data_IF_402211420015
#
_entry.id   IF_402211420015
#
_cell.length_a   1.000
_cell.length_b   1.000
_cell.length_c   1.000
_cell.angle_alpha   90.00
_cell.angle_beta   90.00
_cell.angle_gamma   90.00
#
_symmetry.space_group_name_H-M   'P 1'
#
loop_
_entity.id
_entity.type
_entity.pdbx_description
1 polymer ?
#
# COMPACT_ATOMS: atom_id res chain seq x y z
N UNK A 1 -10.20 -54.45 -16.55
CA UNK A 1 -9.65 -53.98 -15.47
C UNK A 1 -8.82 -53.04 -15.81
N UNK A 2 -8.89 -51.50 -15.71
CA UNK A 2 -7.77 -50.96 -15.34
C UNK A 2 -8.40 -49.51 -15.48
N UNK A 3 -7.94 -48.20 -14.51
CA UNK A 3 -8.22 -47.95 -13.72
C UNK A 3 -9.09 -46.53 -14.09
N UNK A 4 -10.24 -45.84 -14.05
CA UNK A 4 -10.46 -44.33 -13.95
C UNK A 4 -9.59 -43.66 -13.49
N UNK A 5 -9.47 -42.74 -13.62
CA UNK A 5 -8.60 -41.74 -13.41
C UNK A 5 -10.19 -41.34 -12.87
N UNK A 6 -10.43 -40.75 -11.29
CA UNK A 6 -10.97 -39.46 -10.69
C UNK A 6 -9.90 -38.70 -10.94
N UNK A 7 -11.05 -37.16 -11.67
CA UNK A 7 -10.19 -36.07 -10.78
C UNK A 7 -10.53 -36.08 -9.44
N UNK A 8 -9.69 -35.68 -8.76
CA UNK A 8 -9.46 -34.49 -7.45
C UNK A 8 -11.09 -33.63 -7.42
N UNK A 9 -11.18 -33.60 -6.62
CA UNK A 9 -12.31 -31.82 -6.41
C UNK A 9 -11.23 -30.97 -6.18
N UNK A 10 -11.33 -30.24 -6.83
CA UNK A 10 -10.59 -28.72 -6.77
C UNK A 10 -10.88 -28.57 -5.16
N UNK A 11 -10.44 -27.86 -4.27
CA UNK A 11 -10.39 -26.97 -3.19
C UNK A 11 -11.03 -25.95 -3.05
N UNK A 12 -12.13 -26.14 -2.32
CA UNK A 12 -13.05 -24.88 -2.67
C UNK A 12 -12.20 -23.37 -2.32
N UNK A 13 -12.09 -22.33 -3.41
CA UNK A 13 -11.55 -21.32 -3.11
C UNK A 13 -11.71 -20.35 -1.85
N UNK A 14 -10.72 -19.99 -1.09
CA UNK A 14 -11.12 -19.50 0.12
C UNK A 14 -11.15 -18.20 0.18
N UNK A 15 -12.83 -17.40 0.12
CA UNK A 15 -13.32 -16.52 0.25
C UNK A 15 -12.85 -15.70 1.42
N UNK A 16 -11.46 -15.41 1.36
CA UNK A 16 -10.93 -14.47 2.27
C UNK A 16 -9.85 -13.70 1.48
N UNK A 17 -9.38 -12.32 1.91
CA UNK A 17 -8.08 -11.71 1.60
C UNK A 17 -7.23 -12.15 2.61
N UNK A 18 -5.95 -12.10 1.89
CA UNK A 18 -4.73 -13.04 2.20
C UNK A 18 -3.83 -11.57 1.70
N UNK A 19 -2.89 -11.42 2.59
CA UNK A 19 -1.57 -10.71 2.20
C UNK A 19 -0.26 -11.43 2.24
N UNK A 20 0.12 -11.07 1.52
CA UNK A 20 1.70 -11.12 1.00
C UNK A 20 2.79 -10.75 0.49
N UNK A 21 3.89 -10.32 0.37
CA UNK A 21 5.17 -9.77 0.03
C UNK A 21 4.74 -9.73 -1.57
N UNK A 22 4.98 -8.87 -2.47
CA UNK A 22 5.00 -8.65 -3.67
C UNK A 22 6.09 -9.84 -4.66
N UNK A 23 6.04 -10.18 -5.40
CA UNK A 23 7.22 -10.84 -6.72
C UNK A 23 7.14 -9.81 -7.59
N UNK A 24 8.48 -10.02 -8.72
CA UNK A 24 8.48 -9.03 -9.77
C UNK A 24 7.34 -8.74 -10.92
N UNK A 25 6.57 -10.20 -10.67
CA UNK A 25 5.46 -10.24 -11.67
C UNK A 25 4.67 -9.40 -11.41
N UNK A 26 4.14 -9.28 -9.97
CA UNK A 26 2.88 -8.49 -9.23
C UNK A 26 2.80 -6.88 -9.94
N UNK A 27 4.24 -6.42 -11.19
CA UNK A 27 4.75 -5.33 -11.00
C UNK A 27 3.61 -4.55 -12.07
N UNK A 28 3.48 -5.52 -13.22
CA UNK A 28 2.67 -5.31 -14.19
C UNK A 28 1.03 -4.94 -13.50
N UNK A 29 0.29 -5.62 -12.67
CA UNK A 29 -0.67 -5.73 -11.77
C UNK A 29 -0.75 -4.42 -10.93
N UNK A 30 0.24 -3.87 -9.79
CA UNK A 30 0.53 -2.81 -9.58
C UNK A 30 0.40 -1.25 -10.35
N UNK A 31 1.06 -1.51 -11.45
CA UNK A 31 0.67 -0.26 -12.18
C UNK A 31 -0.82 0.07 -12.85
N UNK A 32 -1.39 -1.09 -13.12
CA UNK A 32 -2.66 -1.23 -13.51
C UNK A 32 -3.64 -0.71 -12.37
N UNK A 33 -3.66 -1.16 -11.31
CA UNK A 33 -4.18 -0.95 -10.29
C UNK A 33 -3.94 0.29 -9.63
N UNK A 34 -2.93 0.88 -9.97
CA UNK A 34 -2.32 2.46 -9.85
C UNK A 34 -3.10 3.42 -10.36
N UNK A 35 -3.23 3.39 -12.38
CA UNK A 35 -3.75 4.02 -13.08
C UNK A 35 -5.30 3.74 -12.88
N UNK A 36 -5.98 2.90 -12.82
CA UNK A 36 -7.43 2.81 -12.45
C UNK A 36 -7.65 4.07 -11.01
N UNK A 37 -6.75 3.93 -10.37
CA UNK A 37 -7.32 4.86 -9.31
C UNK A 37 -7.71 6.01 -9.53
N UNK A 38 -7.01 7.16 -11.09
CA UNK A 38 -7.09 7.88 -10.97
C UNK A 38 -6.85 9.25 -9.59
N UNK A 39 -6.20 8.62 -8.67
CA UNK A 39 -6.05 10.04 -7.87
C UNK A 39 -4.45 9.68 -7.50
N UNK A 40 -3.74 8.95 -7.64
CA UNK A 40 -2.71 8.42 -7.33
C UNK A 40 -1.71 9.16 -8.24
N UNK A 41 -0.42 9.55 -8.46
CA UNK A 41 0.57 10.34 -9.46
C UNK A 41 0.90 8.53 -10.21
N UNK A 42 0.80 8.28 -11.20
CA UNK A 42 0.82 7.69 -11.81
C UNK A 42 2.49 7.03 -12.24
N UNK A 43 3.51 6.26 -11.42
CA UNK A 43 4.38 6.09 -11.92
C UNK A 43 4.93 4.95 -13.28
N UNK A 44 6.06 5.31 -13.80
CA UNK A 44 5.87 4.31 -14.74
C UNK A 44 6.21 2.74 -14.05
N UNK A 45 5.93 1.79 -15.62
CA UNK A 45 5.83 0.37 -15.08
C UNK A 45 7.12 -0.28 -13.94
N UNK A 46 8.33 0.33 -14.90
CA UNK A 46 9.48 0.15 -14.07
C UNK A 46 9.68 0.36 -13.00
N UNK A 47 8.98 1.58 -12.66
CA UNK A 47 9.68 1.73 -10.75
C UNK A 47 8.55 0.60 -10.31
N UNK A 48 7.39 0.39 -10.58
CA UNK A 48 6.05 -0.77 -9.76
C UNK A 48 7.25 -2.27 -9.90
N UNK A 49 8.04 -2.37 -10.79
CA UNK A 49 8.96 -3.72 -10.95
C UNK A 49 10.04 -3.15 -9.80
N UNK A 50 10.27 -2.00 -9.92
CA UNK A 50 11.79 -1.96 -9.08
C UNK A 50 11.06 -2.12 -7.75
N UNK A 51 10.38 -1.37 -7.03
CA UNK A 51 9.09 -1.70 -5.79
C UNK A 51 8.82 -3.07 -5.04
N UNK A 52 8.42 -4.24 -6.48
CA UNK A 52 8.40 -5.41 -6.06
C UNK A 52 9.94 -6.21 -5.93
N UNK A 53 11.19 -6.13 -6.46
CA UNK A 53 12.10 -6.19 -6.53
C UNK A 53 12.86 -5.87 -5.53
N UNK A 54 13.36 -4.71 -5.10
CA UNK A 54 14.14 -4.09 -4.20
C UNK A 54 13.44 -3.79 -2.71
N UNK A 55 12.36 -3.15 -3.27
CA UNK A 55 11.35 -2.79 -1.58
C UNK A 55 9.88 -3.64 -1.59
N UNK A 56 10.80 -4.89 -1.84
CA UNK A 56 9.71 -6.40 -1.35
C UNK A 56 9.56 -6.39 -0.21
N UNK A 57 10.52 -6.30 0.76
CA UNK A 57 10.23 -6.43 2.31
C UNK A 57 9.40 -5.35 2.89
N UNK A 58 9.26 -4.20 2.34
CA UNK A 58 8.18 -2.83 2.75
C UNK A 58 6.92 -2.32 2.24
N UNK A 59 6.82 -3.33 0.76
CA UNK A 59 5.66 -3.32 -0.15
C UNK A 59 4.87 -4.84 0.44
N UNK A 60 3.58 -4.36 0.20
CA UNK A 60 2.40 -5.42 0.44
C UNK A 60 2.35 -5.76 -0.20
N UNK A 61 1.44 -7.08 -1.05
CA UNK A 61 0.20 -7.10 -1.94
C UNK A 61 -1.07 -7.78 -1.22
N UNK A 62 -2.84 -7.06 -1.59
CA UNK A 62 -3.48 -8.32 -0.88
C UNK A 62 -4.11 -8.85 -1.93
N UNK A 63 -4.45 -10.19 -2.05
CA UNK A 63 -4.73 -11.35 -3.09
C UNK A 63 -6.33 -11.45 -2.18
N UNK A 64 -7.09 -11.42 -3.85
CA UNK A 64 -8.62 -12.42 -3.14
C UNK A 64 -9.18 -12.41 -4.56
N UNK A 65 -9.92 -13.93 -4.41
CA UNK A 65 -9.89 -14.69 -5.45
C UNK A 65 -9.06 -14.91 -6.90
N UNK A 66 -7.93 -15.23 -5.86
CA UNK A 66 -6.49 -15.60 -6.88
C UNK A 66 -6.26 -14.33 -7.69
N UNK A 67 -6.30 -13.15 -7.48
CA UNK A 67 -5.57 -12.13 -8.40
C UNK A 67 -5.26 -11.01 -6.93
N UNK A 68 -4.65 -9.88 -7.38
CA UNK A 68 -3.43 -8.74 -6.63
C UNK A 68 -4.83 -7.52 -6.69
N UNK A 69 -5.43 -7.72 -5.71
CA UNK A 69 -7.04 -6.78 -4.97
C UNK A 69 -6.49 -5.40 -4.66
N UNK A 70 -4.90 -5.28 -4.29
CA UNK A 70 -4.71 -4.15 -3.60
C UNK A 70 -3.22 -3.97 -2.74
N UNK A 71 -2.18 -2.77 -3.17
CA UNK A 71 -1.04 -3.24 -2.75
C UNK A 71 -0.91 -1.83 -1.77
N UNK A 72 0.32 -2.29 -0.76
CA UNK A 72 1.31 -0.78 -0.18
C UNK A 72 2.26 -1.18 -0.71
N UNK A 73 2.83 0.44 -1.32
CA UNK A 73 4.68 0.52 -1.49
C UNK A 73 5.02 1.38 -0.26
N UNK A 74 6.32 0.97 -0.25
CA UNK A 74 6.60 1.99 1.03
C UNK A 74 8.02 1.39 1.15
N UNK A 75 9.51 2.06 2.04
CA UNK A 75 10.34 1.73 2.49
C UNK A 75 11.06 2.21 3.39
N UNK A 76 11.84 2.01 4.15
CA UNK A 76 12.62 2.14 5.35
C UNK A 76 13.35 3.48 5.10
N UNK A 77 12.94 4.39 6.05
CA UNK A 77 13.91 6.22 5.87
C UNK A 77 15.13 5.68 5.92
N UNK A 78 16.29 5.65 5.06
CA UNK A 78 17.55 5.86 4.98
C UNK A 78 18.14 6.50 6.04
N UNK A 79 18.04 7.48 7.14
CA UNK A 79 18.55 8.47 7.50
C UNK A 79 17.65 8.24 9.54
N UNK A 80 16.28 7.44 9.48
CA UNK A 80 15.59 7.03 10.15
C UNK A 80 14.85 5.54 9.87
N UNK A 81 15.91 4.29 10.06
CA UNK A 81 15.53 2.86 9.96
C UNK A 81 14.19 2.48 10.74
N UNK A 82 14.14 3.10 11.76
CA UNK A 82 12.83 2.79 12.83
C UNK A 82 11.43 3.00 12.03
N UNK A 83 11.66 4.16 11.30
CA UNK A 83 10.39 4.43 10.23
C UNK A 83 10.08 3.81 8.31
N UNK A 84 8.95 3.56 8.71
CA UNK A 84 8.39 3.30 7.15
C UNK A 84 7.63 4.55 6.74
N UNK A 85 8.32 4.84 5.57
CA UNK A 85 7.20 5.64 5.19
C UNK A 85 6.49 5.08 4.05
N UNK A 86 5.40 4.86 3.80
CA UNK A 86 4.50 4.90 3.26
C UNK A 86 4.46 5.56 1.97
N UNK A 87 4.70 5.09 0.24
CA UNK A 87 4.46 5.82 -0.65
C UNK A 87 2.91 6.19 -1.36
N UNK A 88 2.58 4.48 -1.77
CA UNK A 88 1.06 4.20 -2.37
C UNK A 88 0.57 3.43 -1.51
N UNK A 89 -0.78 3.62 -1.67
CA UNK A 89 -1.52 2.53 -1.30
C UNK A 89 -2.80 2.95 -2.13
N UNK A 90 -3.26 1.34 -2.53
CA UNK A 90 -4.02 1.28 -3.80
C UNK A 90 -5.02 0.08 -3.38
N UNK A 91 -6.25 0.16 -3.88
CA UNK A 91 -7.32 -0.88 -3.79
C UNK A 91 -8.05 -0.73 -5.15
N UNK A 92 -7.98 -1.82 -5.51
CA UNK A 92 -8.82 -1.83 -7.03
C UNK A 92 -10.50 -2.07 -6.79
N UNK A 93 -11.05 -0.88 -7.92
CA UNK A 93 -12.29 -0.91 -7.41
C UNK A 93 -13.38 -2.01 -7.53
N UNK A 94 -13.25 -2.80 -7.87
CA UNK A 94 -13.80 -3.99 -7.19
C UNK A 94 -13.93 -4.34 -5.92
N UNK A 95 -12.61 -3.84 -5.36
CA UNK A 95 -12.54 -4.33 -3.74
C UNK A 95 -12.64 -3.54 -2.76
N UNK A 96 -13.18 -2.64 -3.27
CA UNK A 96 -13.28 -1.24 -2.03
C UNK A 96 -14.24 -1.49 -1.31
N UNK A 97 -14.17 -0.69 -0.15
CA UNK A 97 -15.40 -0.90 1.17
C UNK A 97 -15.06 -2.06 1.66
N UNK A 98 -14.23 -2.88 1.59
CA UNK A 98 -13.57 -4.13 2.30
C UNK A 98 -12.86 -4.31 3.32
N UNK A 99 -12.66 -3.33 3.74
CA UNK A 99 -11.21 -2.79 4.65
C UNK A 99 -10.15 -3.93 4.54
N UNK A 100 -9.62 -3.60 3.24
CA UNK A 100 -8.23 -4.37 2.46
C UNK A 100 -7.21 -3.23 2.67
N UNK A 101 -7.57 -2.16 2.57
CA UNK A 101 -6.47 -0.98 2.48
C UNK A 101 -5.73 -1.41 4.03
N UNK A 102 -6.49 -0.76 5.30
CA UNK A 102 -6.04 -0.92 6.39
C UNK A 102 -5.67 -2.24 7.13
N UNK A 103 -6.39 -3.24 6.15
CA UNK A 103 -5.33 -4.60 6.46
C UNK A 103 -4.20 -4.61 6.10
N UNK A 104 -3.90 -4.48 5.02
CA UNK A 104 -2.32 -4.45 4.02
C UNK A 104 -1.45 -3.51 4.78
N UNK A 105 -1.81 -2.06 5.82
CA UNK A 105 -1.21 -1.62 6.14
C UNK A 105 -0.68 -2.07 8.16
N UNK A 106 -1.86 -2.58 8.38
CA UNK A 106 -1.58 -2.78 9.97
C UNK A 106 -0.41 -4.47 9.85
N UNK A 107 -0.89 -5.44 8.20
CA UNK A 107 -0.29 -6.53 8.44
C UNK A 107 1.55 -6.20 7.73
N UNK A 108 1.65 -5.40 6.92
CA UNK A 108 3.19 -4.29 7.19
C UNK A 108 3.70 -4.04 8.25
N UNK A 109 3.12 -3.29 9.14
CA UNK A 109 3.84 -3.03 10.20
C UNK A 109 3.83 -4.19 11.11
N UNK A 110 2.46 -4.83 11.36
CA UNK A 110 3.23 -5.97 12.43
C UNK A 110 4.55 -6.66 11.61
N UNK A 111 4.75 -6.99 10.50
CA UNK A 111 5.93 -7.71 9.77
C UNK A 111 7.16 -6.77 10.13
N UNK A 112 7.29 -5.43 9.95
CA UNK A 112 8.56 -4.18 10.21
C UNK A 112 8.45 -4.25 11.85
N UNK A 113 8.15 -4.12 12.38
CA UNK A 113 8.14 -4.03 14.07
C UNK A 113 8.63 -4.99 14.52
N UNK A 114 9.14 -6.34 13.80
CA UNK A 114 9.86 -7.42 14.57
C UNK A 114 11.42 -6.96 13.71
N UNK A 115 11.42 -6.05 12.81
CA UNK A 115 12.53 -5.82 12.03
C UNK A 115 12.80 -4.18 12.89
N UNK A 116 12.57 -4.27 13.90
CA UNK A 116 12.35 -2.49 14.74
C UNK A 116 11.74 -1.08 14.40
N UNK A 117 11.07 -1.32 13.04
CA UNK A 117 9.90 -0.27 13.01
C UNK A 117 8.63 0.01 14.18
N UNK A 118 8.94 1.53 14.19
CA UNK A 118 7.88 1.72 15.13
C UNK A 118 7.19 3.07 14.79
N UNK A 119 7.33 3.36 13.85
CA UNK A 119 6.95 4.83 13.27
C UNK A 119 6.46 4.42 12.09
N UNK A 120 5.06 5.25 11.35
CA UNK A 120 4.65 5.38 9.97
C UNK A 120 5.33 6.61 9.66
N UNK A 121 5.49 7.72 8.59
CA UNK A 121 4.95 8.28 7.61
C UNK A 121 4.38 8.25 6.49
N UNK A 122 3.89 9.26 5.99
CA UNK A 122 2.47 9.33 4.73
C UNK A 122 2.75 10.74 4.11
N UNK A 123 2.42 10.75 3.23
CA UNK A 123 2.26 12.02 2.78
C UNK A 123 0.49 11.96 2.17
N UNK A 124 -0.21 12.78 2.50
CA UNK A 124 -1.71 13.74 1.69
C UNK A 124 -1.86 14.26 1.61
N UNK A 125 -2.40 14.93 0.43
CA UNK A 125 -3.09 16.35 0.16
C UNK A 125 -4.23 17.16 0.77
N UNK A 126 -4.68 18.02 0.89
CA UNK A 126 -5.82 18.21 1.85
C UNK A 126 -7.17 17.58 1.12
N UNK A 127 -7.25 17.24 -0.26
CA UNK A 127 -8.65 17.07 -1.01
C UNK A 127 -8.73 14.97 -0.58
N UNK A 128 -7.30 14.78 -0.33
CA UNK A 128 -7.71 13.38 -0.33
C UNK A 128 -8.08 12.75 1.13
N UNK A 129 -9.37 12.78 1.28
CA UNK A 129 -10.26 12.44 2.38
C UNK A 129 -10.18 10.99 2.89
N UNK A 130 -10.59 10.11 1.76
CA UNK A 130 -10.58 8.89 1.90
C UNK A 130 -8.83 8.31 2.97
N UNK A 131 -7.46 9.38 2.14
CA UNK A 131 -6.48 8.40 2.96
C UNK A 131 -6.62 8.91 4.44
N UNK A 132 -6.85 10.20 4.05
CA UNK A 132 -7.08 10.92 5.37
C UNK A 132 -7.83 10.11 6.61
N UNK A 133 -8.82 9.41 6.61
CA UNK A 133 -9.38 8.03 7.08
C UNK A 133 -9.09 7.26 7.04
N UNK A 134 -8.53 6.70 6.28
CA UNK A 134 -7.40 5.10 6.29
C UNK A 134 -6.57 5.19 7.45
N UNK A 135 -5.64 5.93 6.93
CA UNK A 135 -4.37 6.39 8.31
C UNK A 135 -5.06 6.66 9.91
N UNK A 136 -6.19 7.94 9.56
CA UNK A 136 -6.75 8.04 11.04
C UNK A 136 -7.36 6.32 12.32
N UNK A 137 -8.43 5.48 10.68
CA UNK A 137 -8.62 4.30 11.32
C UNK A 137 -7.15 3.62 11.75
N UNK A 138 -6.11 3.14 11.04
CA UNK A 138 -5.31 2.47 11.16
C UNK A 138 -4.27 3.26 12.64
N UNK A 139 -4.14 4.19 13.12
CA UNK A 139 -3.69 4.85 14.36
C UNK A 139 -4.80 4.69 15.44
N UNK A 140 -6.34 4.70 15.29
CA UNK A 140 -7.29 4.45 16.02
C UNK A 140 -6.79 2.71 16.40
N UNK A 141 -7.24 1.91 15.35
CA UNK A 141 -7.24 0.55 15.90
C UNK A 141 -5.82 -0.01 16.78
N UNK A 142 -4.42 0.71 16.15
CA UNK A 142 -3.68 0.53 17.19
C UNK A 142 -3.00 1.33 18.51
N UNK A 143 -4.45 2.19 18.75
CA UNK A 143 -4.07 2.89 19.64
C UNK A 143 -3.02 3.89 19.80
N UNK A 144 -2.23 4.46 18.54
CA UNK A 144 -1.29 5.39 18.18
C UNK A 144 -2.10 6.50 18.04
N UNK A 145 -1.09 7.45 18.74
CA UNK A 145 -1.16 8.99 18.15
C UNK A 145 -1.11 9.14 16.58
N UNK A 146 -1.83 10.25 15.47
CA UNK A 146 -1.63 10.43 14.51
C UNK A 146 -1.45 12.07 14.67
N UNK A 147 -0.14 12.56 13.97
CA UNK A 147 0.12 14.00 13.63
C UNK A 147 0.37 14.16 12.54
N UNK A 148 -0.24 15.27 12.22
CA UNK A 148 -0.33 15.68 10.90
C UNK A 148 0.77 17.72 10.92
N UNK A 149 1.65 17.59 10.07
CA UNK A 149 2.07 19.09 10.05
C UNK A 149 2.68 19.14 8.46
N UNK A 150 2.35 20.17 7.86
CA UNK A 150 2.65 20.88 6.53
C UNK A 150 4.79 19.87 5.82
N UNK A 151 4.89 19.66 4.96
CA UNK A 151 6.17 19.24 4.56
C UNK A 151 6.37 19.42 2.91
N UNK A 152 5.31 19.11 1.91
CA UNK A 152 5.86 19.43 0.44
C UNK A 152 4.70 20.43 0.15
N UNK A 153 5.38 21.66 0.25
CA UNK A 153 4.34 22.80 -0.71
C UNK A 153 4.20 22.61 -2.52
N UNK A 154 3.07 23.09 -2.78
CA UNK A 154 2.75 23.28 -4.29
C UNK A 154 4.17 23.15 -5.10
N UNK A 155 5.03 24.39 -4.83
CA UNK A 155 6.13 24.78 -5.23
C UNK A 155 7.37 23.86 -5.64
N UNK A 156 7.53 22.72 -4.71
CA UNK A 156 8.25 21.87 -4.63
C UNK A 156 8.12 20.50 -5.36
N UNK A 157 6.70 20.20 -5.89
CA UNK A 157 6.32 19.08 -6.73
C UNK A 157 5.43 19.70 -7.60
N UNK A 158 5.05 20.88 -7.85
CA UNK A 158 4.53 21.12 -9.64
C UNK A 158 5.36 21.26 -10.67
N UNK A 159 5.36 20.19 -11.10
CA UNK A 159 6.83 20.43 -12.37
C UNK A 159 6.66 21.90 -13.23
N UNK A 160 5.29 22.13 -13.29
CA UNK A 160 4.82 23.68 -13.81
C UNK A 160 3.85 24.46 -13.36
N UNK A 161 3.71 25.38 -13.73
CA UNK A 161 2.90 26.23 -12.89
C UNK A 161 1.48 25.60 -13.31
N UNK A 162 1.63 25.53 -14.96
CA UNK A 162 0.22 24.69 -15.72
C UNK A 162 -0.05 23.81 -15.24
N UNK A 163 0.69 22.89 -14.19
CA UNK A 163 0.33 21.55 -14.04
C UNK A 163 0.54 21.62 -12.31
N UNK A 164 -0.18 22.53 -11.76
CA UNK A 164 -0.30 22.35 -9.82
C UNK A 164 -0.76 20.95 -9.23
N UNK A 165 0.18 21.12 -8.35
CA UNK A 165 0.22 19.78 -7.65
C UNK A 165 -0.50 20.24 -6.21
N UNK A 166 -1.48 19.68 -5.60
CA UNK A 166 -1.72 20.73 -4.64
C UNK A 166 -0.76 19.67 -3.02
N UNK A 167 -0.31 20.61 -2.08
CA UNK A 167 0.83 20.48 -1.03
C UNK A 167 0.22 19.38 -0.51
N UNK A 168 1.18 18.29 0.35
CA UNK A 168 1.53 17.31 0.50
C UNK A 168 2.03 17.22 1.82
N UNK A 169 1.01 16.80 3.00
CA UNK A 169 1.16 17.13 4.15
C UNK A 169 1.46 15.81 4.71
N UNK A 170 2.55 15.45 5.61
CA UNK A 170 3.12 14.68 6.56
C UNK A 170 2.27 14.32 7.66
N UNK A 171 1.75 12.52 7.15
CA UNK A 171 1.13 12.12 8.30
C UNK A 171 1.89 10.99 9.35
N UNK A 172 2.27 11.39 10.49
CA UNK A 172 3.04 10.69 11.37
C UNK A 172 2.03 9.77 12.56
N UNK A 173 2.16 8.14 12.38
CA UNK A 173 1.62 7.70 13.27
C UNK A 173 2.80 7.18 14.30
N UNK A 174 2.92 6.96 15.59
CA UNK A 174 3.84 7.06 16.81
C UNK A 174 3.30 6.16 17.94
N UNK A 175 3.47 5.64 18.66
CA UNK A 175 4.20 3.98 18.10
C UNK A 175 3.11 3.61 16.93
N UNK A 176 3.94 3.08 15.87
CA UNK A 176 3.32 2.78 14.60
C UNK A 176 2.92 1.05 14.78
#
# INVERSE_FOLDING_TARGET
MSPSHKSDPTAPAKSGVTTRRPSIDDGIRLWEIARDTEVLDLNSTYAYTLLCRDFAATTIVAERDGAVAGFVTGYRRPDRPDTLFVWQVAVDAAHRGHGIASRMLIDLLDHLAVAGVSRLETTITASNTASQELFGSVAKKRGSTLTVRDLFASHHISPTQSDPHEPEQLYVIDPA
#
